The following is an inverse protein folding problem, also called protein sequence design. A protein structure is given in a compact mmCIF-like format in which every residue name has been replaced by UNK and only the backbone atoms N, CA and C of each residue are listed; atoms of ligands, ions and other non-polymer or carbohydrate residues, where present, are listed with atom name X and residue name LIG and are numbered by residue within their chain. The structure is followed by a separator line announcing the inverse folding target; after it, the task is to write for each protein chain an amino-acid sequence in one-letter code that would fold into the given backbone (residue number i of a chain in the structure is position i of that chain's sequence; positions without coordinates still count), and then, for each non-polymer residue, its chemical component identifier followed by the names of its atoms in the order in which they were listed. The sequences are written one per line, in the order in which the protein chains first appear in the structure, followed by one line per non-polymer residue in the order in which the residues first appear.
data_IF_038008624003
#
_entry.id   IF_038008624003
#
_cell.length_a   1.000
_cell.length_b   1.000
_cell.length_c   1.000
_cell.angle_alpha   90.00
_cell.angle_beta   90.00
_cell.angle_gamma   90.00
#
_symmetry.space_group_name_H-M   'P 1'
#
loop_
_entity.id
_entity.type
_entity.pdbx_description
1 polymer ?
#
# COMPACT_ATOMS: atom_id res chain seq x y z
N UNK A 1 -8.63 16.35 -29.00
CA UNK A 1 -8.14 14.86 -28.86
C UNK A 1 -8.61 13.91 -27.44
N UNK A 2 -9.00 13.31 -27.64
CA UNK A 2 -9.07 12.45 -26.08
C UNK A 2 -8.53 11.52 -26.66
N UNK A 3 -7.09 11.21 -26.32
CA UNK A 3 -6.04 10.04 -26.15
C UNK A 3 -5.63 10.42 -25.07
N UNK A 4 -6.27 9.37 -24.27
CA UNK A 4 -5.17 9.20 -23.13
C UNK A 4 -3.77 8.86 -23.50
N UNK A 5 -2.88 9.96 -23.13
CA UNK A 5 -1.18 9.15 -23.18
C UNK A 5 -0.59 8.37 -22.53
N UNK A 6 -0.85 6.86 -22.61
CA UNK A 6 0.43 6.44 -22.20
C UNK A 6 1.10 6.30 -22.79
N UNK A 7 1.72 6.79 -22.07
CA UNK A 7 3.78 6.66 -22.43
C UNK A 7 4.19 5.19 -22.44
N UNK A 8 4.70 4.81 -23.93
CA UNK A 8 4.84 3.18 -23.90
C UNK A 8 6.14 2.99 -23.17
N UNK A 9 6.41 1.88 -22.78
CA UNK A 9 7.71 1.35 -22.02
C UNK A 9 8.60 1.35 -22.81
N UNK A 10 9.75 2.37 -23.11
CA UNK A 10 10.77 2.45 -23.69
C UNK A 10 12.22 2.02 -23.08
N UNK A 11 12.90 1.09 -24.33
CA UNK A 11 14.06 0.82 -23.79
C UNK A 11 14.99 1.69 -23.57
N UNK A 12 15.67 1.52 -22.38
CA UNK A 12 17.37 2.91 -22.36
C UNK A 12 18.31 2.51 -23.49
N UNK A 13 18.64 3.69 -24.47
CA UNK A 13 19.12 3.46 -25.89
C UNK A 13 18.79 2.48 -26.90
N UNK A 14 17.32 2.35 -27.16
CA UNK A 14 16.92 1.47 -27.69
C UNK A 14 15.69 2.16 -28.60
N UNK A 15 15.61 1.63 -30.09
CA UNK A 15 13.94 2.36 -30.51
C UNK A 15 13.45 1.41 -30.71
N UNK A 16 13.28 0.67 -30.30
CA UNK A 16 12.52 -0.84 -29.84
C UNK A 16 11.55 -0.67 -28.78
N UNK A 17 10.27 -1.25 -28.94
CA UNK A 17 8.90 -1.57 -28.09
C UNK A 17 9.99 -2.12 -26.67
N UNK A 18 9.79 -2.12 -25.78
CA UNK A 18 10.10 -2.82 -24.20
C UNK A 18 8.96 -3.58 -24.10
N UNK A 19 9.09 -4.72 -24.14
CA UNK A 19 8.07 -6.11 -23.98
C UNK A 19 8.64 -6.14 -22.36
N UNK A 20 7.23 -5.17 -21.44
CA UNK A 20 7.55 -5.51 -20.26
C UNK A 20 6.94 -7.10 -19.66
N UNK A 21 7.30 -8.02 -19.45
CA UNK A 21 6.88 -9.15 -18.21
C UNK A 21 6.42 -8.85 -17.66
N UNK A 22 4.65 -9.61 -17.12
CA UNK A 22 4.43 -9.68 -15.81
C UNK A 22 2.83 -9.99 -15.64
N UNK A 23 2.40 -9.53 -14.57
CA UNK A 23 1.02 -10.05 -14.25
C UNK A 23 0.18 -8.76 -15.17
N UNK A 24 -0.30 -9.30 -16.07
CA UNK A 24 -1.26 -7.58 -16.53
C UNK A 24 -2.77 -8.03 -16.16
N UNK A 25 -3.47 -8.75 -15.17
CA UNK A 25 -4.73 -8.63 -15.02
C UNK A 25 -4.76 -7.81 -13.40
N UNK A 26 -5.26 -6.89 -13.38
CA UNK A 26 -6.24 -6.42 -12.12
C UNK A 26 -6.46 -6.86 -11.00
N UNK A 27 -6.82 -8.30 -11.24
CA UNK A 27 -7.64 -8.91 -10.43
C UNK A 27 -6.71 -9.69 -9.65
N UNK A 28 -5.24 -9.82 -9.64
CA UNK A 28 -4.37 -10.69 -8.61
C UNK A 28 -3.72 -9.63 -8.22
N UNK A 29 -2.73 -9.82 -6.88
CA UNK A 29 -1.92 -9.62 -6.25
C UNK A 29 -0.48 -9.16 -6.66
N UNK A 30 -0.22 -9.77 -7.95
CA UNK A 30 1.22 -9.37 -8.20
C UNK A 30 1.15 -8.52 -9.41
N UNK A 31 0.21 -7.77 -9.92
CA UNK A 31 -0.50 -7.07 -11.28
C UNK A 31 0.50 -5.61 -11.30
N UNK A 32 1.02 -5.98 -12.49
CA UNK A 32 2.33 -4.83 -12.88
C UNK A 32 1.70 -3.95 -14.09
N UNK A 33 1.27 -2.53 -13.42
CA UNK A 33 0.88 -2.04 -13.91
C UNK A 33 1.82 -1.22 -15.51
N UNK A 34 3.27 -1.50 -15.52
CA UNK A 34 4.06 -1.46 -16.19
C UNK A 34 3.71 -2.75 -17.08
N UNK A 35 3.71 -3.75 -17.06
CA UNK A 35 3.56 -4.84 -18.02
C UNK A 35 2.32 -4.67 -18.84
N UNK A 36 2.91 -5.41 -20.76
CA UNK A 36 2.56 -4.96 -21.58
C UNK A 36 2.19 -6.70 -21.97
N UNK A 37 2.75 -7.78 -21.45
CA UNK A 37 2.74 -8.85 -22.00
C UNK A 37 2.87 -9.71 -20.74
N UNK A 38 1.70 -10.85 -20.80
CA UNK A 38 1.12 -11.42 -19.81
C UNK A 38 2.64 -12.58 -20.08
N UNK A 39 3.10 -13.12 -18.52
CA UNK A 39 4.26 -14.09 -18.28
C UNK A 39 3.67 -15.20 -17.63
N UNK A 40 2.37 -15.29 -17.24
CA UNK A 40 1.87 -16.31 -16.38
C UNK A 40 2.04 -16.22 -14.62
N UNK A 41 2.50 -14.94 -13.92
CA UNK A 41 3.05 -14.79 -13.10
C UNK A 41 1.60 -14.04 -12.05
N UNK A 42 0.70 -14.42 -12.97
CA UNK A 42 -0.21 -13.98 -11.84
C UNK A 42 -0.94 -15.24 -11.42
N UNK A 43 -0.63 -15.08 -10.21
CA UNK A 43 -1.23 -16.43 -9.13
C UNK A 43 -1.57 -16.37 -7.97
N UNK A 44 -2.08 -15.44 -7.27
CA UNK A 44 -2.92 -14.84 -5.75
C UNK A 44 -4.21 -14.35 -6.42
N UNK A 45 -5.31 -14.22 -6.66
CA UNK A 45 -6.45 -13.30 -6.76
C UNK A 45 -6.79 -12.52 -5.59
N UNK A 46 -6.48 -11.21 -5.99
CA UNK A 46 -6.35 -9.93 -4.64
C UNK A 46 -7.92 -10.44 -4.43
N UNK A 47 -8.52 -10.38 -2.84
CA UNK A 47 -9.39 -10.70 -2.23
C UNK A 47 -9.37 -9.29 -1.64
N UNK A 48 -9.53 -8.23 -1.65
CA UNK A 48 -10.07 -6.96 -1.57
C UNK A 48 -10.99 -7.12 -0.08
N UNK A 49 -10.43 -6.30 0.71
CA UNK A 49 -10.92 -6.21 2.07
C UNK A 49 -9.72 -5.81 3.41
N UNK A 50 -10.36 -5.45 4.69
CA UNK A 50 -9.17 -4.93 5.56
C UNK A 50 -8.46 -6.22 6.12
N UNK A 51 -6.90 -6.39 5.46
CA UNK A 51 -5.89 -7.17 5.47
C UNK A 51 -5.28 -7.11 7.14
N UNK A 52 -5.35 -5.91 8.36
CA UNK A 52 -5.06 -6.09 9.08
C UNK A 52 -5.18 -6.65 10.60
N UNK A 53 -4.71 -7.18 10.85
CA UNK A 53 -5.40 -8.02 12.33
C UNK A 53 -5.97 -7.01 13.33
N UNK A 54 -5.71 -5.81 13.16
CA UNK A 54 -5.41 -4.89 14.65
C UNK A 54 -6.93 -3.89 13.80
N UNK A 55 -7.73 -3.82 12.81
CA UNK A 55 -8.48 -3.62 12.46
C UNK A 55 -9.77 -4.09 13.37
N UNK A 56 -10.64 -3.24 13.48
CA UNK A 56 -12.01 -3.52 14.09
C UNK A 56 -13.09 -4.08 13.17
N UNK A 57 -12.81 -4.05 11.93
CA UNK A 57 -13.10 -4.95 10.97
C UNK A 57 -12.42 -5.76 9.72
N UNK A 58 -11.23 -6.11 10.90
CA UNK A 58 -10.71 -6.79 10.01
C UNK A 58 -11.45 -8.55 8.95
N UNK A 59 -10.92 -8.18 7.91
CA UNK A 59 -11.52 -9.79 7.13
C UNK A 59 -10.30 -10.45 6.64
N UNK A 60 -10.28 -11.83 7.71
CA UNK A 60 -9.49 -12.86 7.54
C UNK A 60 -9.52 -13.34 6.27
N UNK A 61 -10.33 -13.40 5.27
CA UNK A 61 -9.94 -13.77 4.11
C UNK A 61 -9.35 -13.08 2.88
N UNK A 62 -9.57 -11.53 3.61
CA UNK A 62 -8.62 -10.32 2.78
C UNK A 62 -7.16 -10.71 2.08
N UNK A 63 -6.54 -10.53 1.26
CA UNK A 63 -4.82 -10.14 1.06
C UNK A 63 -4.33 -9.27 0.40
N UNK A 64 -4.97 -8.32 0.18
CA UNK A 64 -5.55 -7.18 -0.22
C UNK A 64 -6.07 -6.02 0.32
N UNK A 65 -5.48 -4.97 0.98
CA UNK A 65 -6.00 -3.56 1.73
C UNK A 65 -7.00 -2.68 0.69
N UNK A 66 -8.28 -2.66 0.38
CA UNK A 66 -9.04 -2.07 0.16
C UNK A 66 -9.30 -0.65 0.79
N UNK A 67 -8.49 0.00 1.80
CA UNK A 67 -8.59 1.26 2.81
C UNK A 67 -9.74 1.10 3.47
N UNK A 68 -11.02 -0.17 3.30
CA UNK A 68 -12.10 -0.03 4.06
C UNK A 68 -11.76 -0.46 6.05
N UNK A 69 -10.51 -0.24 6.32
CA UNK A 69 -10.05 -0.72 7.73
C UNK A 69 -10.34 0.65 8.65
N UNK A 70 -10.87 0.21 9.64
CA UNK A 70 -11.87 1.04 10.77
C UNK A 70 -10.45 0.35 11.86
N UNK A 71 -9.97 0.89 12.57
CA UNK A 71 -9.18 1.16 13.67
C UNK A 71 -9.76 1.76 14.59
N UNK A 72 -10.67 1.35 16.10
CA UNK A 72 -11.23 1.76 17.25
C UNK A 72 -9.93 2.31 17.80
N UNK A 73 -9.02 3.52 17.83
CA UNK A 73 -8.37 3.93 19.12
C UNK A 73 -8.92 3.96 20.31
N UNK A 74 -8.39 3.43 21.25
CA UNK A 74 -8.79 3.90 23.05
C UNK A 74 -8.95 5.44 23.07
N UNK A 75 -7.65 5.80 22.35
CA UNK A 75 -7.59 7.36 21.71
C UNK A 75 -7.69 7.83 20.53
N UNK A 76 -8.16 9.38 20.29
CA UNK A 76 -9.29 9.35 18.68
C UNK A 76 -7.78 9.82 17.85
N UNK A 77 -6.70 9.42 18.01
CA UNK A 77 -5.55 9.56 17.10
C UNK A 77 -4.13 8.88 17.40
N UNK A 78 -3.85 7.55 16.71
CA UNK A 78 -2.85 6.61 16.79
C UNK A 78 -1.45 7.15 17.11
N UNK A 79 -1.34 8.53 16.36
CA UNK A 79 -0.20 9.51 16.38
C UNK A 79 0.12 10.27 17.41
N UNK A 80 -0.75 10.54 18.28
CA UNK A 80 -0.97 11.23 19.78
C UNK A 80 -0.16 10.43 20.42
N UNK A 81 1.16 10.61 20.83
CA UNK A 81 2.13 10.37 21.84
C UNK A 81 2.28 11.00 22.72
N UNK A 82 1.23 12.41 22.82
CA UNK A 82 1.83 13.24 23.91
C UNK A 82 0.30 13.25 24.89
N UNK A 83 -0.77 12.08 23.95
CA UNK A 83 -2.47 12.35 24.41
C UNK A 83 -2.99 13.59 24.96
N UNK A 84 -3.09 14.62 24.03
CA UNK A 84 -2.82 16.15 23.72
C UNK A 84 -4.23 16.53 22.99
N UNK A 85 -4.58 15.17 22.21
CA UNK A 85 -6.00 15.33 21.30
C UNK A 85 -5.26 15.85 20.16
N UNK A 86 -4.07 15.99 19.64
CA UNK A 86 -3.79 16.61 18.50
C UNK A 86 -2.87 15.26 17.68
N UNK A 87 -2.62 15.34 16.87
CA UNK A 87 -1.07 14.88 15.97
C UNK A 87 -0.30 16.22 15.57
N UNK A 88 0.81 16.10 15.81
CA UNK A 88 1.42 17.49 15.66
C UNK A 88 2.84 17.20 15.56
N UNK A 89 3.92 18.02 15.67
CA UNK A 89 5.60 18.25 15.81
C UNK A 89 5.85 17.61 17.34
N UNK A 90 5.07 17.83 18.47
CA UNK A 90 4.98 17.25 19.49
C UNK A 90 4.82 16.17 19.71
N UNK A 91 4.58 15.38 19.43
CA UNK A 91 4.39 14.21 19.46
C UNK A 91 5.42 13.28 18.64
N UNK A 92 6.04 13.49 17.03
CA UNK A 92 6.96 13.44 16.97
C UNK A 92 7.88 13.64 18.02
N UNK A 93 8.00 14.61 18.48
CA UNK A 93 9.21 14.85 19.47
C UNK A 93 9.13 14.18 20.98
N UNK A 94 8.11 13.69 21.28
CA UNK A 94 7.80 13.00 22.11
C UNK A 94 8.23 11.29 21.49
N UNK A 95 7.56 10.83 20.68
CA UNK A 95 8.28 9.24 20.23
C UNK A 95 9.52 9.65 20.11
N UNK A 96 10.49 10.91 19.69
CA UNK A 96 11.87 11.41 19.07
C UNK A 96 12.48 10.86 20.57
N UNK A 97 11.80 11.27 21.79
CA UNK A 97 12.76 11.43 22.91
C UNK A 97 12.51 10.25 23.84
N UNK A 98 11.72 9.18 23.12
CA UNK A 98 11.38 8.01 24.10
C UNK A 98 12.58 6.77 23.02
N UNK A 99 12.05 7.40 21.64
CA UNK A 99 12.83 6.49 20.62
C UNK A 99 14.49 5.69 21.33
N UNK A 100 14.19 4.66 21.48
CA UNK A 100 15.80 3.74 21.72
C UNK A 100 15.80 3.49 23.29
N UNK A 101 14.97 4.48 24.27
CA UNK A 101 15.56 3.90 25.77
C UNK A 101 14.93 1.97 25.93
N UNK A 102 15.63 1.83 27.09
CA UNK A 102 15.45 1.14 27.51
C UNK A 102 14.04 0.02 28.42
N UNK A 103 13.43 -0.61 28.27
CA UNK A 103 12.65 -0.97 29.40
C UNK A 103 12.90 -1.74 30.19
N UNK A 104 12.30 -1.85 31.59
CA UNK A 104 12.99 -2.72 32.41
C UNK A 104 11.56 -3.85 32.79
#
# INVERSE_FOLDING_TARGET
VTGDTVVDVVCWNSCDDCVASGCTDPLFVEFDPSATVDDDSCSVLAVEGCAYIDADNYDVSANTDDGSCLFTLGSTCPGDFTDDGFVNVSDLGGFLGAFGTACD
#
